data_IF_542548370532
#
_entry.id   IF_542548370532
#
_cell.length_a   1.000
_cell.length_b   1.000
_cell.length_c   1.000
_cell.angle_alpha   90.00
_cell.angle_beta   90.00
_cell.angle_gamma   90.00
#
_symmetry.space_group_name_H-M   'P 1'
#
loop_
_entity.id
_entity.type
_entity.pdbx_description
1 polymer ?
#
# COMPACT_ATOMS: atom_id res chain seq x y z
N UNK A 1 -9.45 -9.78 -4.11
CA UNK A 1 -8.60 -9.59 -5.09
C UNK A 1 -8.61 -9.24 -6.22
N UNK A 2 -8.20 -8.04 -7.85
CA UNK A 2 -8.49 -8.42 -9.09
C UNK A 2 -7.13 -8.40 -9.46
N UNK A 3 -6.37 -8.98 -10.45
CA UNK A 3 -5.42 -8.93 -11.23
C UNK A 3 -5.61 -8.57 -12.43
N UNK A 4 -5.02 -7.61 -13.45
CA UNK A 4 -5.46 -6.61 -14.45
C UNK A 4 -4.20 -7.22 -15.39
N UNK A 5 -4.09 -8.03 -16.06
CA UNK A 5 -2.66 -7.81 -17.04
C UNK A 5 -3.04 -6.81 -18.25
N UNK A 6 -2.44 -6.55 -18.96
CA UNK A 6 -2.65 -5.44 -20.23
C UNK A 6 -1.23 -6.02 -20.91
N UNK A 7 -1.21 -5.69 -22.38
CA UNK A 7 0.27 -5.77 -23.12
C UNK A 7 1.31 -5.23 -22.80
N UNK A 8 1.60 -4.30 -22.11
CA UNK A 8 2.45 -2.99 -22.13
C UNK A 8 2.37 -1.79 -21.22
N UNK A 9 2.86 -1.24 -20.23
CA UNK A 9 3.17 -0.23 -19.44
C UNK A 9 2.22 0.93 -19.95
N UNK A 10 1.67 0.91 -21.30
CA UNK A 10 0.91 2.33 -21.87
C UNK A 10 -0.53 1.69 -21.29
N UNK A 11 -0.79 0.35 -21.60
CA UNK A 11 -2.24 -0.36 -21.31
C UNK A 11 -2.36 0.07 -20.47
N UNK A 12 -1.51 -0.73 -18.97
CA UNK A 12 -2.02 -0.60 -18.13
C UNK A 12 -1.82 0.52 -17.26
N UNK A 13 -1.11 1.56 -17.60
CA UNK A 13 -1.13 2.74 -17.14
C UNK A 13 -2.75 3.72 -17.55
N UNK A 14 -3.29 3.49 -18.50
CA UNK A 14 -4.46 3.86 -19.60
C UNK A 14 -5.15 3.18 -18.81
N UNK A 15 -5.48 1.92 -18.17
CA UNK A 15 -6.55 0.80 -17.42
C UNK A 15 -6.69 1.56 -16.41
N UNK A 16 -5.50 1.76 -15.52
CA UNK A 16 -5.17 2.50 -14.01
C UNK A 16 -6.20 3.99 -14.29
N UNK A 17 -5.28 5.09 -15.33
CA UNK A 17 -5.97 6.53 -15.28
C UNK A 17 -7.36 6.15 -15.47
N UNK A 18 -7.90 5.80 -16.50
CA UNK A 18 -9.53 5.52 -16.72
C UNK A 18 -10.55 4.82 -15.46
N UNK A 19 -9.81 3.89 -14.70
CA UNK A 19 -10.36 2.94 -13.17
C UNK A 19 -10.86 4.69 -12.62
N UNK A 20 -9.26 5.46 -12.31
CA UNK A 20 -9.73 6.59 -11.29
C UNK A 20 -10.01 7.62 -12.52
N UNK A 21 -10.33 8.04 -13.54
CA UNK A 21 -11.59 9.14 -13.84
C UNK A 21 -12.96 8.45 -13.51
N UNK A 22 -13.43 7.20 -14.18
CA UNK A 22 -14.23 6.71 -13.95
C UNK A 22 -14.65 6.77 -12.43
N UNK A 23 -14.35 6.28 -11.66
CA UNK A 23 -14.10 6.77 -9.98
C UNK A 23 -14.96 7.99 -9.62
N UNK A 24 -13.91 8.73 -10.04
CA UNK A 24 -14.39 10.24 -9.93
C UNK A 24 -15.60 10.82 -10.37
N UNK A 25 -16.04 9.96 -11.76
CA UNK A 25 -17.28 10.45 -12.46
C UNK A 25 -18.70 10.09 -12.33
N UNK A 26 -18.21 8.35 -11.09
CA UNK A 26 -19.19 7.90 -10.71
C UNK A 26 -19.53 8.54 -8.96
N UNK A 27 -18.73 8.94 -8.30
CA UNK A 27 -18.92 9.36 -6.93
C UNK A 27 -19.36 10.57 -7.12
N UNK A 28 -19.29 11.68 -8.40
CA UNK A 28 -19.69 13.30 -8.20
C UNK A 28 -19.03 13.73 -7.11
N UNK A 29 -17.78 14.20 -7.12
CA UNK A 29 -17.47 14.94 -5.65
C UNK A 29 -18.10 16.00 -5.83
N UNK A 30 -18.45 17.16 -4.50
CA UNK A 30 -18.73 18.19 -4.58
C UNK A 30 -18.19 18.68 -3.54
N UNK A 31 -18.08 20.27 -3.26
CA UNK A 31 -17.35 20.94 -2.04
C UNK A 31 -17.80 20.10 -0.39
N UNK A 32 -18.80 19.47 -0.14
CA UNK A 32 -19.38 19.05 0.80
C UNK A 32 -19.33 17.62 0.79
N UNK A 33 -18.75 16.89 -0.24
CA UNK A 33 -18.56 15.45 -0.17
C UNK A 33 -17.64 15.25 -1.35
N UNK A 34 -15.69 15.39 -1.45
CA UNK A 34 -15.15 15.48 -1.75
C UNK A 34 -14.52 13.93 -2.38
N UNK A 35 -14.16 13.95 -3.55
CA UNK A 35 -13.04 12.44 -3.53
C UNK A 35 -11.61 12.53 -3.06
N UNK A 36 -11.79 11.65 -2.35
CA UNK A 36 -10.65 11.32 -1.54
C UNK A 36 -9.00 10.37 -2.25
N UNK A 37 -8.31 11.00 -2.96
CA UNK A 37 -7.28 10.39 -3.40
C UNK A 37 -6.08 10.22 -2.59
N UNK A 38 -5.80 8.89 -3.04
CA UNK A 38 -4.13 8.66 -2.41
C UNK A 38 -3.01 8.57 -3.39
N UNK A 39 -2.17 9.41 -3.57
CA UNK A 39 -1.06 9.39 -4.90
C UNK A 39 0.21 8.98 -4.49
N UNK A 40 0.75 8.04 -5.52
CA UNK A 40 2.40 7.86 -5.17
C UNK A 40 2.96 8.54 -6.10
N UNK A 41 4.43 8.16 -5.71
CA UNK A 41 5.29 8.99 -7.04
C UNK A 41 6.23 8.11 -7.42
N UNK A 42 7.07 8.28 -7.96
CA UNK A 42 8.35 7.23 -8.74
C UNK A 42 7.70 7.61 -10.50
N UNK A 43 8.64 6.48 -11.45
CA UNK A 43 8.46 5.94 -12.57
C UNK A 43 7.11 5.58 -13.10
N UNK A 44 6.48 4.45 -12.25
CA UNK A 44 5.29 3.59 -12.38
C UNK A 44 3.77 4.57 -13.10
N UNK A 45 3.86 5.78 -11.87
CA UNK A 45 2.05 6.27 -11.78
C UNK A 45 2.55 7.55 -13.06
N UNK A 46 4.02 7.98 -13.55
CA UNK A 46 3.75 9.13 -14.59
C UNK A 46 2.89 8.88 -15.67
N UNK A 47 2.63 8.03 -16.01
CA UNK A 47 1.94 7.66 -17.88
C UNK A 47 1.06 7.70 -17.20
N UNK A 48 0.12 7.40 -15.89
CA UNK A 48 -1.30 7.60 -15.24
C UNK A 48 -1.32 8.94 -15.09
N UNK A 49 -0.83 9.87 -14.52
CA UNK A 49 -0.71 11.49 -14.44
C UNK A 49 -1.18 11.74 -15.83
N UNK A 50 -0.28 11.57 -16.23
CA UNK A 50 -0.17 12.34 -18.05
C UNK A 50 -1.31 12.32 -18.61
N UNK A 51 -2.62 10.74 -18.73
CA UNK A 51 -3.42 10.54 -19.05
C UNK A 51 -4.67 11.33 -18.48
N UNK A 52 -4.37 11.72 -16.85
CA UNK A 52 -5.51 12.44 -16.24
C UNK A 52 -5.40 13.54 -16.30
N UNK A 53 -4.37 14.55 -16.73
CA UNK A 53 -3.88 15.81 -17.28
C UNK A 53 -4.66 15.79 -18.90
N UNK A 54 -4.37 14.84 -19.60
CA UNK A 54 -5.24 15.44 -20.94
C UNK A 54 -6.70 14.76 -21.07
N UNK A 55 -6.98 14.18 -19.61
CA UNK A 55 -8.83 14.34 -19.60
C UNK A 55 -9.07 15.21 -18.94
N UNK A 56 -8.55 15.89 -18.19
CA UNK A 56 -8.60 17.68 -17.53
C UNK A 56 -8.70 18.28 -18.83
N UNK A 57 -7.29 18.37 -19.27
CA UNK A 57 -7.72 19.31 -20.44
C UNK A 57 -8.64 19.52 -21.56
N UNK A 58 -8.73 18.13 -21.75
CA UNK A 58 -10.47 17.72 -22.83
C UNK A 58 -11.23 18.19 -22.53
N UNK A 59 -11.16 18.36 -21.05
CA UNK A 59 -12.67 19.11 -20.36
C UNK A 59 -13.51 18.07 -19.87
N UNK A 60 -13.17 16.46 -19.53
CA UNK A 60 -14.23 15.27 -19.32
C UNK A 60 -14.22 14.80 -18.15
N UNK A 61 -13.43 15.68 -16.69
CA UNK A 61 -13.00 15.33 -15.59
C UNK A 61 -13.07 16.86 -15.14
N UNK A 62 -13.09 16.80 -13.91
CA UNK A 62 -12.45 17.98 -13.09
C UNK A 62 -11.50 17.56 -12.09
N UNK A 63 -11.06 18.27 -11.01
CA UNK A 63 -10.85 18.13 -9.52
C UNK A 63 -10.36 18.63 -8.51
N UNK A 64 -11.39 19.78 -9.04
CA UNK A 64 -11.75 21.15 -8.34
C UNK A 64 -12.20 20.17 -6.60
N UNK A 65 -13.19 19.25 -6.72
CA UNK A 65 -13.36 18.73 -5.38
C UNK A 65 -12.86 17.58 -5.50
N UNK A 66 -11.79 17.30 -5.76
CA UNK A 66 -10.79 16.58 -5.18
C UNK A 66 -9.35 16.62 -3.90
N UNK A 67 -9.57 15.67 -2.82
CA UNK A 67 -8.52 16.08 -2.07
C UNK A 67 -7.38 14.92 -2.21
N UNK A 68 -6.06 15.34 -2.02
CA UNK A 68 -5.31 14.44 -2.63
C UNK A 68 -4.31 13.69 -1.17
N UNK A 69 -3.69 12.92 -1.43
CA UNK A 69 -3.08 12.33 0.24
C UNK A 69 -1.77 11.87 -0.44
N UNK A 70 -0.68 12.45 -0.57
CA UNK A 70 0.77 11.61 -1.07
C UNK A 70 1.07 10.14 -0.60
N UNK A 71 1.93 9.13 -0.62
CA UNK A 71 2.48 8.50 0.04
C UNK A 71 3.60 8.91 1.15
N UNK A 72 4.08 9.91 0.89
CA UNK A 72 5.32 10.05 1.17
C UNK A 72 6.68 11.03 1.27
N UNK A 73 7.18 11.50 1.97
CA UNK A 73 8.52 12.77 1.02
C UNK A 73 9.81 12.57 2.12
N UNK A 74 10.56 12.90 1.30
CA UNK A 74 11.96 12.73 2.04
C UNK A 74 12.16 13.19 3.28
N UNK A 75 12.84 13.02 4.43
CA UNK A 75 13.46 14.17 5.02
C UNK A 75 14.53 14.90 5.28
N UNK A 76 14.54 16.29 5.43
CA UNK A 76 15.59 17.06 5.30
C UNK A 76 15.95 17.64 3.88
N UNK A 77 15.39 17.51 2.61
CA UNK A 77 15.10 17.48 1.56
C UNK A 77 14.67 18.91 1.37
N UNK A 78 15.19 19.93 0.55
CA UNK A 78 14.22 21.21 0.66
C UNK A 78 13.11 21.50 -0.37
N UNK A 79 12.02 21.89 0.03
CA UNK A 79 10.69 21.68 -0.63
C UNK A 79 10.47 22.06 -2.26
N UNK A 80 11.86 22.94 -2.56
CA UNK A 80 11.86 23.18 -4.40
C UNK A 80 12.93 22.47 -4.29
N UNK A 81 13.43 21.49 -4.04
CA UNK A 81 14.10 20.55 -4.84
C UNK A 81 13.91 19.84 -5.87
N UNK A 82 14.62 19.62 -7.02
CA UNK A 82 13.54 19.51 -8.12
C UNK A 82 13.39 17.82 -8.05
N UNK A 83 14.23 16.91 -7.04
CA UNK A 83 14.11 15.58 -6.75
C UNK A 83 13.17 15.36 -5.57
N UNK A 84 12.28 16.44 -4.81
CA UNK A 84 11.77 16.38 -3.47
C UNK A 84 10.19 15.86 -4.40
N UNK A 85 9.53 15.37 -3.74
CA UNK A 85 7.79 14.44 -3.74
C UNK A 85 7.05 15.69 -3.96
N UNK A 86 7.28 17.02 -3.18
CA UNK A 86 6.14 17.86 -3.80
C UNK A 86 6.67 18.32 -4.79
N UNK A 87 8.16 19.04 -5.39
CA UNK A 87 8.31 19.38 -6.46
C UNK A 87 7.84 18.42 -7.79
N UNK A 88 8.34 16.85 -7.72
CA UNK A 88 7.48 15.65 -8.70
C UNK A 88 6.10 15.82 -8.75
N UNK A 89 5.30 16.03 -7.99
CA UNK A 89 4.18 16.24 -7.98
C UNK A 89 3.12 17.60 -8.69
N UNK A 90 3.96 18.50 -8.14
CA UNK A 90 3.62 19.94 -9.09
C UNK A 90 3.77 19.84 -10.41
N UNK A 91 4.98 19.24 -10.48
CA UNK A 91 5.77 19.26 -11.57
C UNK A 91 5.02 18.63 -12.94
N UNK A 92 4.94 17.40 -12.47
CA UNK A 92 3.91 16.41 -13.03
C UNK A 92 2.48 16.05 -13.20
N UNK A 93 1.44 16.76 -12.27
CA UNK A 93 0.27 16.57 -11.59
C UNK A 93 -0.50 18.17 -11.68
N UNK A 94 -0.25 18.62 -10.20
CA UNK A 94 -0.81 19.09 -9.42
C UNK A 94 -0.75 21.14 -10.36
N UNK A 95 0.28 20.74 -11.13
CA UNK A 95 -0.36 22.81 -11.81
C UNK A 95 -0.47 22.28 -13.28
N UNK A 96 -1.47 21.45 -13.13
CA UNK A 96 -1.42 20.68 -14.96
C UNK A 96 -3.01 20.43 -14.94
N UNK A 97 -3.88 20.47 -13.39
CA UNK A 97 -5.21 20.07 -13.11
C UNK A 97 -5.79 21.41 -12.38
N UNK A 98 -7.25 21.19 -12.35
CA UNK A 98 -7.72 22.62 -11.05
C UNK A 98 -8.28 22.03 -9.89
N UNK A 99 -6.80 20.99 -9.33
CA UNK A 99 -7.04 20.72 -7.79
C UNK A 99 -7.01 22.04 -6.85
N UNK A 100 -7.20 22.42 -5.85
CA UNK A 100 -7.30 23.64 -5.65
C UNK A 100 -5.85 22.88 -4.36
N UNK A 101 -5.15 23.96 -4.11
CA UNK A 101 -3.89 24.17 -3.42
C UNK A 101 -4.18 23.42 -1.51
N UNK A 102 -5.44 24.21 -1.09
CA UNK A 102 -6.04 23.80 -0.04
C UNK A 102 -5.85 21.92 0.00
N UNK A 103 -6.54 21.31 -1.22
CA UNK A 103 -6.82 19.99 -1.04
C UNK A 103 -5.65 19.04 -1.68
N UNK A 104 -4.50 19.75 -1.31
CA UNK A 104 -3.53 19.13 -1.92
C UNK A 104 -2.96 19.08 -0.29
N UNK A 105 -2.34 17.40 0.17
CA UNK A 105 -1.49 17.08 1.22
C UNK A 105 0.10 15.75 0.80
N UNK A 106 0.84 16.33 1.43
CA UNK A 106 2.05 15.79 1.05
C UNK A 106 2.84 16.02 2.67
N UNK A 107 3.56 15.22 2.96
CA UNK A 107 3.78 15.03 4.00
C UNK A 107 5.31 16.05 4.20
N UNK A 108 5.46 17.09 5.53
CA UNK A 108 6.68 17.71 5.53
C UNK A 108 7.54 17.03 5.94
N UNK A 109 8.23 16.93 5.47
CA UNK A 109 10.05 16.24 5.23
C UNK A 109 10.89 17.17 6.43
N UNK A 110 10.13 18.24 6.72
CA UNK A 110 11.34 19.43 7.24
C UNK A 110 10.66 20.15 8.35
N UNK A 111 9.25 19.07 9.02
CA UNK A 111 8.76 19.62 10.41
C UNK A 111 9.57 19.82 10.98
N UNK A 112 9.50 20.67 12.01
CA UNK A 112 10.37 20.76 13.14
C UNK A 112 10.13 19.29 13.98
N UNK A 113 9.05 18.76 13.85
CA UNK A 113 8.73 17.80 15.25
C UNK A 113 7.67 16.61 13.65
N UNK A 114 8.88 15.61 13.47
CA UNK A 114 8.09 14.64 12.29
C UNK A 114 7.17 13.92 12.78
N UNK A 115 7.44 13.26 13.75
CA UNK A 115 5.94 12.73 14.70
C UNK A 115 4.96 13.28 14.67
N UNK A 116 5.09 14.29 15.51
CA UNK A 116 3.71 15.59 15.42
C UNK A 116 3.19 15.50 14.00
N UNK A 117 4.06 15.24 12.44
CA UNK A 117 3.91 16.01 11.05
C UNK A 117 2.99 14.35 11.22
N UNK A 118 3.39 13.70 11.18
CA UNK A 118 2.93 11.86 10.71
C UNK A 118 1.78 11.77 11.73
N UNK A 119 1.30 12.49 13.01
CA UNK A 119 0.13 12.00 13.55
C UNK A 119 -0.79 13.25 13.11
N UNK A 120 -0.69 14.24 12.64
CA UNK A 120 -1.11 15.42 12.02
C UNK A 120 -1.92 15.15 10.90
N UNK A 121 -1.14 14.37 9.83
CA UNK A 121 -1.49 13.70 8.16
C UNK A 121 -2.30 12.80 8.71
N UNK A 122 -2.22 11.60 9.36
CA UNK A 122 -3.51 10.66 10.01
C UNK A 122 -4.84 11.29 10.27
N UNK A 123 -4.23 12.15 11.04
CA UNK A 123 -5.90 12.97 11.70
C UNK A 123 -6.46 13.94 10.65
N UNK A 124 -5.75 14.18 9.84
CA UNK A 124 -6.20 14.98 8.51
C UNK A 124 -7.05 13.68 7.64
N UNK A 125 -6.00 13.19 7.48
CA UNK A 125 -6.77 11.68 6.58
C UNK A 125 -8.31 11.50 7.24
N UNK A 126 -8.31 11.34 8.48
CA UNK A 126 -9.78 10.84 9.21
C UNK A 126 -10.86 11.86 9.35
N UNK A 127 -10.31 13.13 9.47
CA UNK A 127 -10.90 14.42 9.38
C UNK A 127 -11.66 14.79 7.93
N UNK A 128 -11.19 14.15 6.72
CA UNK A 128 -11.86 13.73 5.50
C UNK A 128 -13.00 12.81 5.00
N UNK A 129 -12.92 12.25 5.92
CA UNK A 129 -13.51 10.42 6.00
C UNK A 129 -12.68 9.49 5.30
N UNK A 130 -11.68 9.59 5.43
CA UNK A 130 -10.78 8.93 5.32
C UNK A 130 -10.50 8.69 3.33
N UNK A 131 -9.07 7.51 2.96
CA UNK A 131 -9.03 8.21 1.34
C UNK A 131 -10.26 6.48 0.60
N UNK A 132 -10.83 7.29 -0.91
CA UNK A 132 -11.88 6.13 -1.34
C UNK A 132 -11.06 5.93 -2.03
N UNK A 133 -9.74 6.25 -3.10
CA UNK A 133 -8.91 5.12 -3.68
C UNK A 133 -7.55 5.51 -2.79
N UNK A 134 -6.52 4.71 -2.87
CA UNK A 134 -4.91 4.72 -2.83
C UNK A 134 -4.64 4.29 -4.10
N UNK A 135 -3.76 5.13 -5.35
CA UNK A 135 -3.22 4.69 -6.03
C UNK A 135 -2.09 4.40 -5.54
N UNK A 136 -1.24 3.05 -5.72
CA UNK A 136 0.57 3.12 -5.46
C UNK A 136 1.18 2.84 -6.36
N UNK A 137 2.28 2.49 -6.48
CA UNK A 137 3.38 1.90 -6.93
C UNK A 137 4.02 0.49 -6.17
N UNK A 138 4.74 -0.66 -6.50
CA UNK A 138 5.41 -1.36 -6.03
C UNK A 138 6.50 -1.54 -5.80
N UNK A 139 7.57 -1.53 -5.25
CA UNK A 139 9.15 -1.60 -5.43
C UNK A 139 9.74 -2.70 -5.78
N UNK A 140 10.68 -3.81 -6.42
CA UNK A 140 11.49 -4.56 -6.92
C UNK A 140 11.38 -5.80 -5.68
N UNK A 141 11.37 -5.28 -4.51
CA UNK A 141 11.45 -5.94 -2.99
C UNK A 141 10.12 -6.62 -2.75
N UNK A 142 8.84 -5.52 -3.54
CA UNK A 142 7.52 -5.41 -2.90
C UNK A 142 7.05 -4.56 -1.98
N UNK A 143 8.09 -3.45 -1.77
CA UNK A 143 7.54 -2.26 -1.00
C UNK A 143 6.50 -1.95 -1.54
N UNK A 144 5.12 -1.30 -1.08
CA UNK A 144 4.47 0.16 -1.35
C UNK A 144 4.68 1.23 -0.34
N UNK A 145 4.78 2.06 -1.23
CA UNK A 145 5.76 3.92 -0.46
C UNK A 145 6.97 3.31 0.01
N UNK A 146 7.27 3.82 1.46
CA UNK A 146 8.48 3.31 1.82
C UNK A 146 8.17 2.38 2.98
N UNK A 147 7.18 1.80 2.78
CA UNK A 147 7.05 0.12 3.51
C UNK A 147 8.13 -0.88 3.55
N UNK A 148 9.47 -0.56 3.53
CA UNK A 148 10.62 -1.61 3.11
C UNK A 148 10.00 -3.26 3.66
N UNK A 149 10.71 -4.40 3.40
CA UNK A 149 10.93 -5.52 3.97
C UNK A 149 10.96 -5.56 5.39
N UNK A 150 10.05 -6.02 6.56
CA UNK A 150 10.33 -5.87 7.70
C UNK A 150 9.22 -5.31 8.36
N UNK A 151 8.98 -4.28 7.20
CA UNK A 151 7.86 -3.17 8.33
C UNK A 151 6.63 -3.59 8.72
N UNK A 152 6.22 -3.22 9.53
CA UNK A 152 4.95 -4.39 10.17
C UNK A 152 3.88 -3.90 9.13
N UNK A 153 2.99 -4.68 9.21
CA UNK A 153 1.99 -4.75 8.40
C UNK A 153 0.53 -3.91 8.99
N UNK A 154 0.41 -3.63 10.05
CA UNK A 154 -0.20 -2.81 11.02
C UNK A 154 0.45 -1.25 11.37
N UNK A 155 1.30 -1.35 10.35
CA UNK A 155 1.92 0.08 10.38
C UNK A 155 1.17 1.29 10.39
N UNK A 156 1.46 2.32 10.67
CA UNK A 156 1.38 3.45 10.63
C UNK A 156 1.90 4.85 10.06
N UNK A 157 1.78 6.05 9.30
CA UNK A 157 2.42 7.03 9.29
C UNK A 157 3.96 7.51 10.14
N UNK A 158 5.11 7.23 9.93
CA UNK A 158 6.09 7.25 10.45
C UNK A 158 7.10 7.80 9.47
N UNK A 159 8.76 8.31 10.51
CA UNK A 159 9.96 7.84 9.83
C UNK A 159 10.04 6.88 9.57
N UNK A 160 11.21 6.77 8.87
CA UNK A 160 10.96 5.77 8.02
C UNK A 160 13.08 5.83 7.63
N UNK A 161 13.65 4.87 8.12
CA UNK A 161 15.32 5.10 7.13
C UNK A 161 15.14 3.92 5.90
N UNK A 162 15.92 4.67 5.30
CA UNK A 162 15.60 3.93 3.86
C UNK A 162 16.90 2.71 3.51
N UNK A 163 16.27 1.75 3.15
CA UNK A 163 17.17 0.53 3.01
C UNK A 163 18.57 0.87 1.72
N UNK A 164 19.67 0.40 1.76
CA UNK A 164 20.27 0.59 1.28
C UNK A 164 19.89 -0.02 -0.13
N UNK A 165 19.30 -0.45 -1.17
CA UNK A 165 18.75 -1.02 -2.25
C UNK A 165 17.48 0.52 -2.61
N UNK A 166 16.84 0.64 -1.93
CA UNK A 166 16.12 2.17 -2.20
C UNK A 166 17.18 2.90 -2.49
N UNK A 167 18.16 3.46 -1.56
CA UNK A 167 19.23 4.10 -2.08
C UNK A 167 19.47 4.12 -3.67
N UNK A 168 20.13 3.07 -3.56
CA UNK A 168 20.51 2.41 -4.91
C UNK A 168 20.06 3.31 -5.99
N UNK A 169 18.64 2.31 -6.02
CA UNK A 169 17.55 2.41 -6.68
C UNK A 169 17.38 4.05 -7.60
N UNK A 170 17.56 5.32 -6.76
CA UNK A 170 16.77 6.37 -6.57
C UNK A 170 18.26 7.24 -6.61
N UNK A 171 19.11 6.57 -6.41
CA UNK A 171 20.53 7.81 -6.45
C UNK A 171 21.05 8.10 -8.28
N UNK A 172 19.91 7.40 -9.27
CA UNK A 172 19.56 7.48 -10.48
C UNK A 172 18.98 9.29 -11.03
N UNK A 173 17.91 9.28 -9.36
CA UNK A 173 17.59 10.69 -9.44
C UNK A 173 18.68 12.08 -9.18
N UNK A 174 19.89 11.47 -8.46
CA UNK A 174 20.41 12.36 -7.54
C UNK A 174 21.84 12.29 -8.62
N UNK A 175 21.65 12.39 -9.80
CA UNK A 175 22.85 12.27 -10.58
C UNK A 175 23.75 11.03 -10.42
N UNK A 176 22.96 9.84 -9.84
CA UNK A 176 24.00 8.54 -9.81
C UNK A 176 25.10 8.54 -8.14
N UNK A 177 24.53 9.52 -7.30
CA UNK A 177 25.55 9.79 -6.60
C UNK A 177 24.60 9.69 -4.93
N UNK A 178 25.23 8.60 -4.27
CA UNK A 178 24.48 7.54 -3.24
C UNK A 178 24.07 8.78 -2.65
N UNK A 179 24.99 9.37 -2.22
CA UNK A 179 25.83 10.54 -0.91
C UNK A 179 24.58 11.32 -0.67
N UNK A 180 24.03 11.91 -2.22
CA UNK A 180 23.21 13.11 -2.43
C UNK A 180 21.40 12.07 -2.41
N UNK A 181 21.66 10.66 -2.47
CA UNK A 181 19.99 10.70 -1.73
C UNK A 181 19.92 10.50 0.14
N UNK A 182 18.43 11.55 0.57
CA UNK A 182 18.08 11.48 1.90
C UNK A 182 18.53 9.67 2.00
N UNK A 183 18.53 10.31 3.66
CA UNK A 183 18.25 8.88 4.37
C UNK A 183 17.36 8.78 4.70
N UNK A 184 16.34 8.95 5.08
CA UNK A 184 15.08 9.05 6.19
C UNK A 184 13.96 9.54 4.78
N UNK A 185 13.00 9.00 5.24
CA UNK A 185 11.60 9.96 4.63
C UNK A 185 10.49 9.63 5.60
N UNK A 186 9.92 10.68 5.57
CA UNK A 186 8.26 10.45 6.33
C UNK A 186 7.22 9.59 4.87
N UNK A 187 6.77 8.08 5.34
CA UNK A 187 6.02 7.57 4.71
C UNK A 187 4.22 7.36 5.67
N UNK A 188 3.34 6.96 5.04
CA UNK A 188 2.54 6.86 5.38
C UNK A 188 2.59 4.85 5.37
N UNK A 189 2.10 4.47 6.54
CA UNK A 189 1.91 2.84 6.62
C UNK A 189 1.37 2.14 5.97
N UNK A 190 1.05 0.39 6.08
CA UNK A 190 0.97 -0.49 5.77
C UNK A 190 -0.67 -0.47 5.88
N UNK A 191 -0.62 -0.21 7.42
CA UNK A 191 -2.30 0.10 7.54
C UNK A 191 -2.85 1.43 7.13
N UNK A 192 -2.04 2.23 6.79
CA UNK A 192 -2.90 3.41 6.52
C UNK A 192 -3.00 3.50 4.80
N UNK A 193 -2.36 2.44 4.17
CA UNK A 193 -2.64 2.25 2.80
C UNK A 193 -4.06 1.42 3.28
N UNK A 194 -3.88 0.56 3.71
CA UNK A 194 -5.29 -0.55 3.65
C UNK A 194 -6.27 -0.25 4.58
N UNK A 195 -6.71 0.92 5.10
CA UNK A 195 -7.83 1.68 5.50
C UNK A 195 -8.30 2.08 4.71
N UNK A 196 -8.14 2.46 3.20
CA UNK A 196 -8.89 3.19 1.95
C UNK A 196 -9.46 2.29 1.56
N UNK A 197 -10.71 2.86 1.14
CA UNK A 197 -11.69 2.25 0.63
C UNK A 197 -11.46 1.25 -0.41
N UNK A 198 -10.59 1.66 -1.69
CA UNK A 198 -9.88 0.63 -2.25
C UNK A 198 -8.54 0.82 -2.67
N UNK A 199 -7.91 0.04 -2.95
CA UNK A 199 -6.31 -0.05 -3.61
C UNK A 199 -5.91 -0.43 -4.66
N UNK A 200 -5.43 0.60 -5.32
CA UNK A 200 -4.93 0.18 -6.38
C UNK A 200 -3.38 0.08 -7.39
N UNK A 201 -2.72 -0.48 -7.27
CA UNK A 201 -1.56 -0.83 -7.75
C UNK A 201 -1.21 -0.97 -8.75
N UNK A 202 -0.30 -0.35 -9.24
CA UNK A 202 0.37 -0.69 -10.76
C UNK A 202 1.93 -0.88 -10.80
N UNK A 203 1.94 -1.99 -11.79
CA UNK A 203 3.68 -2.59 -11.65
C UNK A 203 3.81 -3.17 -13.14
N UNK A 204 4.80 -2.42 -13.34
CA UNK A 204 5.12 -2.61 -14.96
C UNK A 204 6.74 -3.09 -14.85
N UNK A 205 6.79 -4.09 -16.23
CA UNK A 205 8.36 -4.22 -16.41
C UNK A 205 8.60 -5.38 -15.55
N UNK A 206 10.05 -6.11 -16.05
CA UNK A 206 10.15 -7.51 -15.84
C UNK A 206 11.01 -7.20 -14.24
N UNK A 207 11.67 -6.51 -13.86
CA UNK A 207 11.61 -5.95 -12.38
C UNK A 207 10.54 -6.16 -11.62
N UNK A 208 9.87 -6.07 -11.46
CA UNK A 208 8.48 -6.23 -10.27
C UNK A 208 7.98 -7.82 -10.60
N UNK A 209 8.41 -8.73 -11.30
CA UNK A 209 7.62 -9.80 -11.29
C UNK A 209 8.10 -10.82 -10.18
N UNK A 210 8.75 -11.07 -9.66
CA UNK A 210 9.02 -11.14 -8.08
C UNK A 210 8.07 -10.78 -7.55
N UNK A 211 8.22 -9.26 -6.98
CA UNK A 211 7.31 -8.89 -6.17
C UNK A 211 5.90 -9.41 -6.55
N UNK A 212 5.35 -9.42 -7.92
CA UNK A 212 4.06 -9.83 -7.90
C UNK A 212 3.98 -10.89 -7.66
N UNK A 213 4.51 -11.76 -7.91
CA UNK A 213 4.67 -13.43 -7.22
C UNK A 213 4.31 -13.67 -6.18
N UNK A 214 5.23 -12.66 -5.31
CA UNK A 214 5.45 -12.89 -3.96
C UNK A 214 3.94 -12.27 -3.73
N UNK A 215 3.21 -11.42 -3.97
CA UNK A 215 2.02 -10.80 -3.18
C UNK A 215 0.88 -11.60 -4.22
N UNK A 216 0.95 -12.27 -4.92
CA UNK A 216 -0.51 -13.04 -5.50
C UNK A 216 0.15 -14.32 -5.16
N UNK A 217 0.35 -15.02 -5.31
CA UNK A 217 0.78 -16.43 -5.15
C UNK A 217 1.52 -16.91 -3.67
N UNK A 218 2.37 -16.20 -3.14
CA UNK A 218 3.17 -15.99 -1.67
C UNK A 218 1.70 -15.81 -0.40
N UNK A 219 2.24 -16.29 0.73
CA UNK A 219 1.46 -15.90 1.88
C UNK A 219 1.55 -14.57 2.16
N UNK A 220 0.92 -14.52 3.38
CA UNK A 220 1.28 -12.31 3.59
C UNK A 220 2.29 -12.71 4.60
N UNK A 221 2.92 -11.76 4.28
CA UNK A 221 4.44 -11.65 4.78
C UNK A 221 4.96 -10.18 4.84
N UNK A 222 5.57 -9.63 5.76
CA UNK A 222 6.45 -8.19 6.10
C UNK A 222 7.18 -8.04 5.19
N UNK A 223 8.18 -9.33 5.03
CA UNK A 223 9.28 -8.81 3.68
C UNK A 223 8.62 -8.85 2.37
N UNK A 224 7.44 -8.82 2.10
CA UNK A 224 6.72 -8.38 0.82
C UNK A 224 5.74 -7.57 1.31
N UNK A 225 5.47 -6.34 1.52
CA UNK A 225 4.57 -5.82 2.08
C UNK A 225 3.09 -5.89 1.49
N UNK A 226 3.57 -5.37 -0.25
CA UNK A 226 2.32 -6.06 -1.08
C UNK A 226 1.68 -6.98 -0.99
N UNK A 227 2.06 -8.18 -0.26
CA UNK A 227 1.33 -9.15 0.05
C UNK A 227 0.18 -8.65 1.00
N UNK A 228 -0.23 -7.51 1.75
CA UNK A 228 -1.22 -7.04 2.76
C UNK A 228 -2.73 -6.99 1.32
N UNK A 229 -2.20 -6.63 0.43
CA UNK A 229 -3.92 -6.62 -0.13
C UNK A 229 -4.43 -7.66 -0.42
N UNK A 230 -3.59 -9.12 -0.41
CA UNK A 230 -4.82 -10.21 0.07
C UNK A 230 -5.68 -10.06 1.22
N UNK A 231 -5.59 -9.46 2.33
CA UNK A 231 -6.58 -9.15 3.13
C UNK A 231 -7.24 -7.60 2.74
N UNK A 232 -7.20 -7.25 1.98
CA UNK A 232 -7.70 -5.64 1.40
C UNK A 232 -9.37 -6.59 0.80
N UNK A 233 -10.27 -5.81 1.29
CA UNK A 233 -11.71 -5.87 0.68
C UNK A 233 -11.90 -5.77 -0.74
N UNK A 234 -11.24 -4.61 -1.20
CA UNK A 234 -11.33 -3.88 -2.58
C UNK A 234 -9.73 -3.50 -3.07
N UNK A 235 -8.59 -4.65 -3.17
CA UNK A 235 -7.65 -4.47 -3.88
C UNK A 235 -7.75 -4.54 -5.33
N UNK A 236 -6.85 -3.91 -6.42
CA UNK A 236 -7.09 -4.54 -7.82
C UNK A 236 -4.91 -4.39 -8.03
N UNK A 237 -4.84 -5.19 -8.26
CA UNK A 237 -3.39 -4.69 -9.39
C UNK A 237 -3.35 -4.74 -10.56
N UNK A 238 -2.94 -3.88 -11.46
CA UNK A 238 -2.80 -3.49 -12.75
C UNK A 238 -1.43 -3.35 -13.18
N UNK A 239 -1.05 -4.88 -14.22
CA UNK A 239 0.18 -5.15 -14.65
C UNK A 239 0.18 -5.30 -16.28
N UNK A 240 1.68 -5.29 -16.68
CA UNK A 240 2.16 -5.25 -17.88
C UNK A 240 2.57 -7.05 -18.09
N UNK A 241 2.54 -8.05 -19.30
CA UNK A 241 3.02 -9.02 -19.53
C UNK A 241 4.29 -9.32 -19.00
N UNK A 242 5.38 -8.22 -18.86
CA UNK A 242 6.46 -8.23 -18.28
C UNK A 242 7.01 -8.71 -16.67
N UNK A 243 5.60 -8.07 -16.10
CA UNK A 243 5.46 -8.13 -14.59
C UNK A 243 5.28 -9.29 -13.79
N UNK A 244 4.73 -9.94 -15.04
CA UNK A 244 4.28 -11.40 -14.84
C UNK A 244 4.90 -12.42 -15.32
N UNK A 245 6.07 -12.58 -15.80
CA UNK A 245 7.29 -13.69 -16.07
C UNK A 245 7.69 -14.27 -14.82
N UNK A 246 7.38 -14.11 -13.33
CA UNK A 246 7.76 -15.17 -12.45
C UNK A 246 5.84 -15.55 -12.14
N UNK A 247 5.09 -15.61 -12.35
CA UNK A 247 3.61 -15.83 -11.74
C UNK A 247 3.52 -17.30 -12.75
N UNK A 248 2.86 -17.89 -12.33
CA UNK A 248 2.54 -19.31 -12.93
C UNK A 248 1.64 -19.14 -13.95
N UNK A 249 1.19 -20.30 -14.78
CA UNK A 249 0.61 -19.75 -16.32
C UNK A 249 -0.33 -19.85 -16.09
N UNK A 250 -0.87 -20.64 -15.20
CA UNK A 250 -2.42 -20.82 -14.26
C UNK A 250 -3.02 -19.55 -13.97
N UNK A 251 -1.89 -18.95 -12.96
CA UNK A 251 -2.48 -17.92 -12.44
C UNK A 251 -2.56 -16.82 -13.18
N UNK A 252 -2.04 -16.36 -14.08
CA UNK A 252 -2.42 -15.84 -15.31
C UNK A 252 -3.47 -15.49 -16.29
N UNK A 253 -3.71 -17.13 -16.41
CA UNK A 253 -5.49 -17.47 -16.83
C UNK A 253 -6.39 -17.11 -16.31
N UNK A 254 -5.86 -17.75 -14.81
CA UNK A 254 -7.12 -17.69 -14.39
C UNK A 254 -7.64 -16.25 -13.97
N UNK A 255 -6.98 -15.22 -13.56
CA UNK A 255 -7.24 -14.05 -13.35
C UNK A 255 -7.22 -13.29 -14.95
N UNK A 256 -7.07 -13.47 -15.96
CA UNK A 256 -7.47 -13.09 -17.73
C UNK A 256 -9.27 -13.32 -17.61
N UNK A 257 -9.34 -15.23 -17.33
CA UNK A 257 -10.90 -16.11 -17.50
C UNK A 257 -12.14 -15.05 -16.88
N UNK A 258 -11.50 -14.50 -15.48
CA UNK A 258 -12.52 -14.28 -14.27
C UNK A 258 -12.52 -13.10 -14.94
N UNK A 259 -11.86 -11.84 -15.54
CA UNK A 259 -12.18 -10.18 -15.74
C UNK A 259 -12.99 -10.59 -16.51
N UNK A 260 -12.84 -11.66 -17.98
CA UNK A 260 -13.42 -11.35 -19.48
C UNK A 260 -14.74 -12.14 -18.92
N UNK A 261 -15.22 -13.11 -18.02
CA UNK A 261 -16.34 -13.88 -17.82
C UNK A 261 -16.97 -12.10 -17.19
N UNK A 262 -16.56 -11.64 -16.22
CA UNK A 262 -16.85 -10.37 -14.88
C UNK A 262 -17.45 -9.27 -16.27
N UNK A 263 -16.76 -8.97 -16.86
CA UNK A 263 -16.97 -7.91 -18.02
C UNK A 263 -18.29 -8.28 -19.11
N UNK A 264 -18.24 -9.42 -19.50
CA UNK A 264 -19.23 -10.35 -20.16
C UNK A 264 -20.72 -10.26 -19.74
N UNK A 265 -20.23 -10.60 -18.23
CA UNK A 265 -21.72 -10.23 -17.69
C UNK A 265 -22.18 -9.02 -17.04
N UNK A 266 -21.73 -7.64 -17.37
CA UNK A 266 -21.68 -6.56 -16.80
C UNK A 266 -21.52 -6.59 -15.72
N UNK A 267 -20.81 -7.42 -14.93
CA UNK A 267 -20.14 -7.83 -13.47
C UNK A 267 -18.92 -6.56 -13.49
N UNK A 268 -19.15 -5.28 -12.93
CA UNK A 268 -18.10 -4.25 -12.14
C UNK A 268 -18.50 -4.20 -10.75
N UNK A 269 -17.34 -4.69 -10.20
CA UNK A 269 -17.21 -4.80 -8.64
C UNK A 269 -18.27 -3.70 -8.12
N UNK A 270 -18.84 -4.06 -7.39
CA UNK A 270 -20.06 -3.07 -6.75
C UNK A 270 -19.00 -1.91 -5.48
N UNK A 271 -18.55 -1.00 -5.64
CA UNK A 271 -17.57 0.22 -5.04
C UNK A 271 -18.57 0.17 -3.73
N UNK A 272 -17.99 -0.24 -2.40
CA UNK A 272 -18.38 0.34 -0.82
C UNK A 272 -19.27 2.31 -1.03
N UNK A 273 -20.44 2.14 -1.24
CA UNK A 273 -20.87 3.35 -1.19
C UNK A 273 -20.69 4.26 0.07
N UNK A 274 -20.67 3.74 1.04
CA UNK A 274 -20.33 4.27 2.67
C UNK A 274 -18.68 3.78 3.78
N UNK A 275 -18.33 4.55 4.40
CA UNK A 275 -17.78 4.79 4.99
C UNK A 275 -17.41 3.06 5.86
N UNK A 276 -16.81 2.18 6.00
CA UNK A 276 -16.97 1.27 6.16
C UNK A 276 -16.21 1.67 7.93
N UNK A 277 -16.82 2.29 8.92
CA UNK A 277 -16.06 2.27 10.18
C UNK A 277 -16.00 0.98 11.04
N UNK A 278 -14.72 0.56 10.92
CA UNK A 278 -14.24 -0.50 11.38
C UNK A 278 -14.39 -0.57 12.98
N UNK A 279 -15.10 -0.94 13.66
CA UNK A 279 -14.88 -0.74 15.05
C UNK A 279 -13.75 -1.93 15.07
N UNK A 280 -13.16 -1.05 15.36
CA UNK A 280 -11.34 -2.41 16.01
C UNK A 280 -12.53 -2.68 17.34
N UNK A 281 -13.04 -4.16 16.86
CA UNK A 281 -12.98 -5.03 17.96
C UNK A 281 -12.23 -4.92 19.11
N UNK A 282 -12.16 -4.77 19.94
CA UNK A 282 -11.33 -4.45 21.21
C UNK A 282 -10.34 -5.49 21.46
N UNK A 283 -9.39 -6.16 21.41
CA UNK A 283 -8.75 -7.04 21.50
C UNK A 283 -9.30 -8.08 22.49
N UNK A 284 -9.47 -9.60 22.45
CA UNK A 284 -10.31 -10.40 23.36
C UNK A 284 -10.00 -9.71 25.20
N UNK A 285 -10.86 -9.25 25.34
CA UNK A 285 -10.37 -9.22 27.08
C UNK A 285 -10.39 -10.23 27.90
N UNK A 286 -8.47 -10.66 28.03
CA UNK A 286 -8.02 -11.61 28.75
C UNK A 286 -9.22 -11.99 29.83
N UNK A 287 -9.70 -13.17 30.25
CA UNK A 287 -10.17 -13.32 31.32
C UNK A 287 -9.91 -12.90 32.59
N UNK A 288 -10.25 -12.36 33.33
CA UNK A 288 -9.40 -12.21 34.59
C UNK A 288 -9.52 -13.40 35.11
N UNK A 289 -8.14 -13.23 35.58
CA UNK A 289 -7.42 -14.25 36.76
C UNK A 289 -7.89 -13.56 37.90
N UNK A 290 -9.17 -14.38 38.64
CA UNK A 290 -8.78 -14.05 40.08
C UNK A 290 -7.18 -14.31 40.89
N UNK A 291 -6.73 -13.70 41.77
CA UNK A 291 -5.76 -13.54 42.87
C UNK A 291 -4.91 -13.48 43.11
N UNK A 292 -4.04 -12.95 43.53
CA UNK A 292 -2.77 -12.57 43.67
C UNK A 292 -1.67 -13.90 44.00
N UNK A 293 -0.90 -13.81 43.00
CA UNK A 293 0.57 -14.57 43.45
C UNK A 293 1.01 -14.76 44.79
N UNK A 294 1.08 -15.48 45.93
CA UNK A 294 1.79 -15.09 47.50
C UNK A 294 2.89 -15.66 47.21
N UNK A 295 4.14 -14.99 47.00
CA UNK A 295 5.74 -16.06 47.17
C UNK A 295 5.52 -16.40 48.59
N UNK A 296 6.06 -17.67 49.23
CA UNK A 296 7.07 -18.21 49.96
C UNK A 296 7.72 -19.04 49.58
N UNK A 297 8.89 -18.54 50.64
CA UNK A 297 10.26 -19.52 50.33
C UNK A 297 10.79 -21.11 50.65
N UNK A 298 10.74 -21.85 50.44
CA UNK A 298 11.68 -22.82 50.20
C UNK A 298 12.05 -23.69 51.32
N UNK A 299 12.46 -24.82 51.74
CA UNK A 299 12.72 -25.89 51.11
C UNK A 299 12.63 -26.94 51.80
N UNK A 300 11.91 -28.65 51.71
CA UNK A 300 12.51 -29.46 52.30
C UNK A 300 12.13 -31.51 51.79
N UNK A 301 12.22 -32.39 50.98
CA UNK A 301 11.79 -33.35 51.20
C UNK A 301 10.84 -33.52 50.11
N UNK A 302 11.44 -34.02 49.05
CA UNK A 302 10.91 -34.95 48.41
C UNK A 302 11.83 -35.61 47.50
N UNK A 303 11.99 -37.19 47.71
CA UNK A 303 12.63 -38.40 46.70
C UNK A 303 12.55 -38.13 45.34
N UNK A 304 13.78 -38.21 44.75
CA UNK A 304 13.48 -38.71 43.57
C UNK A 304 13.69 -40.08 43.10
N UNK A 305 12.76 -40.70 42.51
CA UNK A 305 12.81 -41.85 42.23
C UNK A 305 12.92 -42.15 40.83
N UNK A 306 13.70 -43.06 39.89
CA UNK A 306 13.82 -42.62 38.47
C UNK A 306 12.84 -43.77 38.17
N UNK A 307 11.71 -43.59 37.14
CA UNK A 307 10.62 -44.85 36.91
C UNK A 307 11.45 -45.18 35.50
N UNK A 308 11.38 -46.71 35.36
CA UNK A 308 11.94 -46.99 34.11
C UNK A 308 12.04 -47.37 32.68
N UNK A 309 12.45 -47.30 31.45
CA UNK A 309 12.25 -47.46 29.91
C UNK A 309 11.79 -48.77 29.70
N UNK A 310 10.73 -48.93 30.35
CA UNK A 310 10.01 -50.75 30.07
C UNK A 310 8.94 -50.64 28.89
N UNK A 311 8.14 -49.51 28.85
CA UNK A 311 6.42 -49.43 28.66
C UNK A 311 6.16 -48.85 27.46
N UNK A 312 6.98 -49.30 26.04
CA UNK A 312 7.01 -48.54 24.61
C UNK A 312 7.08 -49.68 23.84
N UNK A 313 6.51 -50.84 23.49
CA UNK A 313 6.71 -51.72 22.54
C UNK A 313 5.02 -52.41 22.75
N UNK A 314 4.09 -51.70 21.81
CA UNK A 314 3.03 -52.78 21.11
C UNK A 314 2.38 -52.14 19.81
N UNK A 315 2.89 -52.80 18.84
CA UNK A 315 2.32 -53.64 17.80
C UNK A 315 1.32 -52.91 17.03
N UNK A 316 1.91 -53.03 15.66
CA UNK A 316 1.04 -52.81 14.70
C UNK A 316 -0.06 -53.81 13.98
N UNK A 317 -1.09 -53.65 13.91
CA UNK A 317 -2.00 -54.71 12.58
C UNK A 317 -1.56 -54.69 11.18
N UNK A 318 -1.05 -56.10 10.98
CA UNK A 318 -1.80 -56.23 9.47
C UNK A 318 -3.07 -57.06 9.05
N UNK A 319 -3.97 -56.74 8.36
CA UNK A 319 -3.82 -56.99 7.16
C UNK A 319 -4.74 -56.59 5.82
#
# INVERSE_FOLDING_TARGET
>A
MRLIVRSDERASSAHVAHYILDRIRTFQPTPENPFVLGLPTGSSPTQVYKILVDEYKAKRISFENVITFNMDEYIGIPKDHPESYHSYMFNTFFSHVDVKPENVHILDGNAPNLDEECTKYEAKIKEVGGIELFLGGVGPDGHIAFNEPGSSLSSRTRVKTLAMDTIRANARFFGGDLSKVPQMALTVGVQTIMDAREVVIIANGASKALALQKAVEGGVNHMWTLSCLQLHPYSMIVADEDATLELQVKTVKYFKSIEKVGLGKGFEQKLPLRLRTWSLASPPQTPNSKGPLSVLDDPENVELTPDSMSSRIGTWPTL
#
